data_IF_777846411925
#
_entry.id   IF_777846411925
#
_cell.length_a   1.000
_cell.length_b   1.000
_cell.length_c   1.000
_cell.angle_alpha   90.00
_cell.angle_beta   90.00
_cell.angle_gamma   90.00
#
_symmetry.space_group_name_H-M   'P 1'
#
loop_
_entity.id
_entity.type
_entity.pdbx_description
1 polymer ?
#
# COMPACT_ATOMS: atom_id res chain seq x y z
N UNK A 1 7.11 -3.53 -28.48
CA UNK A 1 7.76 -2.58 -27.69
C UNK A 1 7.09 -2.13 -26.54
N UNK A 2 6.77 -2.93 -25.26
CA UNK A 2 5.58 -1.94 -24.54
C UNK A 2 6.02 -0.41 -23.82
N UNK A 3 5.38 0.13 -24.37
CA UNK A 3 5.61 1.67 -23.33
C UNK A 3 6.01 1.35 -21.83
N UNK A 4 7.32 1.64 -21.56
CA UNK A 4 7.22 2.26 -19.71
C UNK A 4 6.29 2.78 -19.28
N UNK A 5 5.37 2.33 -18.36
CA UNK A 5 4.77 3.90 -17.65
C UNK A 5 5.25 4.23 -16.59
N UNK A 6 5.84 5.37 -16.84
CA UNK A 6 6.35 6.61 -15.57
C UNK A 6 5.41 6.77 -14.59
N UNK A 7 5.58 6.94 -13.30
CA UNK A 7 4.97 6.91 -11.93
C UNK A 7 4.80 8.67 -12.47
N UNK A 8 5.33 9.66 -13.34
CA UNK A 8 4.80 10.79 -13.57
C UNK A 8 3.45 10.97 -13.74
N UNK A 9 2.96 9.93 -14.33
CA UNK A 9 1.47 9.66 -14.36
C UNK A 9 0.21 9.93 -13.72
N UNK A 10 1.02 9.15 -12.62
CA UNK A 10 0.35 8.87 -10.91
C UNK A 10 -0.01 10.66 -10.80
N UNK A 11 1.03 10.77 -10.29
CA UNK A 11 0.95 12.24 -9.18
C UNK A 11 0.22 13.37 -10.38
N UNK A 12 -0.02 12.96 -11.26
CA UNK A 12 -0.65 14.15 -12.30
C UNK A 12 -2.40 13.76 -12.34
N UNK A 13 -2.58 12.24 -11.49
CA UNK A 13 -4.22 12.27 -11.32
C UNK A 13 -4.42 12.74 -9.58
N UNK A 14 -3.36 12.13 -8.88
CA UNK A 14 -3.94 12.20 -7.59
C UNK A 14 -3.80 13.55 -7.12
N UNK A 15 -4.03 14.77 -7.74
CA UNK A 15 -3.66 16.19 -7.43
C UNK A 15 -4.41 16.74 -6.16
N UNK A 16 -5.53 15.92 -5.93
CA UNK A 16 -6.35 16.79 -4.30
C UNK A 16 -5.76 15.47 -3.12
N UNK A 17 -5.26 14.53 -3.71
CA UNK A 17 -4.64 13.81 -2.74
C UNK A 17 -3.80 13.47 -2.85
N UNK A 18 -2.93 12.87 -1.14
CA UNK A 18 -2.03 12.80 -0.28
C UNK A 18 -1.12 11.99 -1.82
N UNK A 19 0.09 12.07 -2.20
CA UNK A 19 0.48 10.89 -3.21
C UNK A 19 0.80 9.45 -2.56
N UNK A 20 1.36 10.07 -1.40
CA UNK A 20 2.12 8.90 -0.95
C UNK A 20 0.88 7.56 -0.26
N UNK A 21 -0.19 8.17 0.07
CA UNK A 21 -1.44 7.52 0.66
C UNK A 21 -2.09 6.53 -0.32
N UNK A 22 -2.47 7.74 -1.97
CA UNK A 22 -2.39 6.97 -2.88
C UNK A 22 -1.53 5.76 -3.53
N UNK A 23 -0.27 6.45 -3.05
CA UNK A 23 0.31 5.19 -3.74
C UNK A 23 0.71 3.61 -3.05
N UNK A 24 0.66 3.91 -1.51
CA UNK A 24 0.22 2.70 -0.46
C UNK A 24 -0.46 1.96 -0.85
N UNK A 25 -2.20 2.78 -1.48
CA UNK A 25 -2.84 2.04 -1.90
C UNK A 25 -2.97 1.19 -2.62
N UNK A 26 -2.39 2.14 -4.05
CA UNK A 26 -2.16 1.22 -4.91
C UNK A 26 -1.39 0.05 -5.00
N UNK A 27 -0.41 0.12 -4.77
CA UNK A 27 0.74 -0.94 -4.17
C UNK A 27 -0.14 -2.13 -3.31
N UNK A 28 -0.40 -1.87 -2.12
CA UNK A 28 -1.25 -3.24 -1.72
C UNK A 28 -2.54 -3.69 -1.98
N UNK A 29 -3.11 -2.60 -3.24
CA UNK A 29 -3.98 -3.08 -3.55
C UNK A 29 -3.76 -3.94 -4.88
N UNK A 30 -2.60 -3.50 -5.51
CA UNK A 30 -1.72 -4.86 -6.77
C UNK A 30 -1.64 -6.13 -5.53
N UNK A 31 -0.86 -5.62 -5.00
CA UNK A 31 -0.65 -7.26 -4.13
C UNK A 31 -1.35 -7.87 -3.39
N UNK A 32 -2.67 -7.74 -3.07
CA UNK A 32 -3.99 -8.33 -2.77
C UNK A 32 -4.41 -8.93 -3.98
N UNK A 33 -4.31 -8.46 -5.25
CA UNK A 33 -4.81 -9.21 -6.61
C UNK A 33 -3.58 -10.23 -7.10
N UNK A 34 -2.42 -11.03 -6.52
CA UNK A 34 -1.35 -11.64 -6.69
C UNK A 34 -1.23 -12.45 -5.38
N UNK A 35 -1.82 -13.87 -5.74
CA UNK A 35 -1.90 -14.78 -4.57
C UNK A 35 -0.34 -15.01 -3.90
N UNK A 36 0.91 -15.00 -4.79
CA UNK A 36 2.10 -15.01 -3.83
C UNK A 36 2.31 -14.05 -3.01
N UNK A 37 1.42 -12.70 -3.18
CA UNK A 37 2.24 -11.62 -1.94
C UNK A 37 1.19 -11.98 -0.49
N UNK A 38 0.10 -13.16 -0.77
CA UNK A 38 -0.45 -13.04 0.36
C UNK A 38 -0.23 -14.24 1.44
N UNK A 39 0.97 -15.30 0.57
CA UNK A 39 1.53 -16.22 1.92
C UNK A 39 1.93 -15.90 3.08
N UNK A 40 2.17 -16.25 4.15
CA UNK A 40 3.08 -16.19 5.08
C UNK A 40 3.05 -17.80 6.06
N UNK A 41 4.24 -17.61 6.59
CA UNK A 41 4.19 -18.67 7.75
C UNK A 41 3.97 -18.68 9.12
N UNK A 42 2.79 -19.36 9.28
CA UNK A 42 2.19 -19.13 10.62
C UNK A 42 2.30 -20.90 11.77
N UNK A 43 2.85 -20.40 12.73
CA UNK A 43 3.02 -21.31 13.05
C UNK A 43 3.82 -22.65 12.87
N UNK A 44 4.84 -22.61 11.57
CA UNK A 44 5.49 -23.30 11.06
C UNK A 44 4.72 -23.74 9.44
N UNK A 45 3.71 -23.62 9.16
CA UNK A 45 2.47 -23.81 8.34
C UNK A 45 3.03 -22.90 6.93
N UNK A 46 2.46 -23.07 5.71
CA UNK A 46 2.46 -21.99 4.97
C UNK A 46 0.82 -21.89 4.93
N UNK A 47 0.38 -20.43 5.11
CA UNK A 47 -0.75 -19.90 4.97
C UNK A 47 -1.08 -19.27 4.33
N UNK A 48 -2.46 -18.84 3.24
CA UNK A 48 -2.72 -17.72 2.21
C UNK A 48 -4.08 -17.07 3.00
N UNK A 49 -3.65 -15.71 3.24
CA UNK A 49 -4.29 -15.00 3.35
C UNK A 49 -5.43 -14.69 2.94
N UNK A 50 -6.57 -14.08 2.77
CA UNK A 50 -7.61 -13.46 2.11
C UNK A 50 -7.31 -11.96 2.02
N UNK A 51 -6.73 -11.43 2.65
CA UNK A 51 -6.16 -10.04 2.41
C UNK A 51 -5.23 -9.76 3.36
N UNK A 52 -4.68 -8.92 2.57
CA UNK A 52 -3.03 -7.83 3.88
C UNK A 52 -3.36 -6.68 3.79
N UNK A 53 -3.33 -6.21 4.63
CA UNK A 53 -3.35 -5.05 5.05
C UNK A 53 -2.87 -3.82 4.82
N UNK A 54 -2.69 -2.40 5.31
CA UNK A 54 -1.08 -1.36 4.68
C UNK A 54 -0.53 -1.78 5.94
N UNK A 55 0.96 -1.20 5.84
CA UNK A 55 2.17 -1.10 6.52
C UNK A 55 2.69 0.02 6.29
N UNK A 56 3.06 1.25 6.50
CA UNK A 56 4.16 1.96 6.24
C UNK A 56 4.79 2.54 6.85
N UNK A 57 6.07 3.66 7.08
CA UNK A 57 6.57 4.25 7.25
C UNK A 57 5.79 5.86 7.57
N UNK A 58 5.81 6.60 8.65
CA UNK A 58 5.57 7.95 8.75
C UNK A 58 6.43 8.59 9.74
N UNK A 59 7.33 9.94 8.88
CA UNK A 59 7.78 10.50 9.92
C UNK A 59 6.86 11.85 10.16
N UNK A 60 6.82 11.63 11.59
CA UNK A 60 6.76 12.56 12.82
C UNK A 60 7.36 14.10 12.33
N UNK A 61 6.94 14.75 11.96
CA UNK A 61 7.67 16.15 11.83
C UNK A 61 7.97 16.99 13.16
N UNK A 62 6.87 16.97 14.40
CA UNK A 62 7.60 17.58 15.41
C UNK A 62 8.40 16.73 16.38
N UNK A 63 8.42 15.48 16.63
CA UNK A 63 9.36 14.61 16.76
C UNK A 63 10.63 14.26 16.04
N UNK A 64 11.06 14.08 14.84
CA UNK A 64 11.47 13.85 13.89
C UNK A 64 11.36 12.39 13.90
N UNK A 65 11.06 11.43 14.49
CA UNK A 65 11.43 9.65 14.66
C UNK A 65 9.95 9.18 13.75
N UNK A 66 10.82 7.81 12.81
CA UNK A 66 9.63 7.36 12.38
C UNK A 66 8.83 6.50 13.01
N UNK A 67 7.57 6.61 12.51
CA UNK A 67 6.82 5.40 13.00
C UNK A 67 6.16 4.40 12.38
N UNK A 68 5.91 3.36 12.80
CA UNK A 68 5.00 2.40 11.75
C UNK A 68 3.93 2.15 11.97
N UNK A 69 3.18 2.44 10.72
CA UNK A 69 1.72 2.79 10.76
C UNK A 69 1.13 1.29 9.89
N UNK A 70 -0.08 0.77 10.43
CA UNK A 70 -0.33 -0.27 10.15
C UNK A 70 -1.92 0.10 10.42
N UNK A 71 -2.74 -0.18 8.77
CA UNK A 71 -3.84 0.32 8.47
C UNK A 71 -4.73 -0.78 7.44
N UNK A 72 -5.67 -1.19 8.22
CA UNK A 72 -6.58 -2.10 7.32
C UNK A 72 -6.58 -1.90 6.18
N UNK A 73 -6.59 -2.73 5.15
CA UNK A 73 -6.59 -2.32 3.62
C UNK A 73 -8.32 -2.02 3.57
N UNK A 74 -9.39 -0.88 2.53
CA UNK A 74 -9.94 -0.81 1.78
C UNK A 74 -10.17 -0.95 0.33
N UNK A 75 -11.66 -1.28 0.06
CA UNK A 75 -12.40 -1.26 -1.26
C UNK A 75 -11.62 -0.21 -2.01
N UNK A 76 -12.02 1.38 -1.43
CA UNK A 76 -11.55 2.42 -2.26
C UNK A 76 -10.94 3.58 -1.03
N UNK A 77 -10.13 4.25 -2.01
CA UNK A 77 -9.18 5.13 -1.56
C UNK A 77 -9.74 6.53 -1.13
N UNK A 78 -10.97 6.84 -1.12
CA UNK A 78 -11.85 7.62 -0.40
C UNK A 78 -12.03 7.22 1.07
N UNK A 79 -12.16 5.70 1.18
CA UNK A 79 -12.19 5.15 2.52
C UNK A 79 -11.11 4.72 3.16
N UNK A 80 -9.95 4.89 2.57
CA UNK A 80 -8.78 4.82 3.03
C UNK A 80 -7.84 6.11 3.55
N UNK A 81 -8.11 6.72 2.93
CA UNK A 81 -7.43 8.34 3.12
C UNK A 81 -8.20 9.17 4.68
#
# INVERSE_FOLDING_TARGET
MGRKKSVSKFSGTTRDLDWRMAFIFAVTKCANEIEEFRYRFLDGEVVLYESIDTSFTYLDKETELFKVVNVPMQDTIEKFI
#
